data_IF_478835427980
#
_entry.id   IF_478835427980
#
_cell.length_a   1.000
_cell.length_b   1.000
_cell.length_c   1.000
_cell.angle_alpha   90.00
_cell.angle_beta   90.00
_cell.angle_gamma   90.00
#
_symmetry.space_group_name_H-M   'P 1'
#
loop_
_entity.id
_entity.type
_entity.pdbx_description
1 polymer ?
#
# COMPACT_ATOMS: atom_id res chain seq x y z
N UNK A 1 -2.86 8.33 3.14
CA UNK A 1 -3.97 7.75 3.10
C UNK A 1 -3.60 7.35 2.01
N UNK A 2 -3.79 6.29 1.44
CA UNK A 2 -3.78 4.96 -0.18
C UNK A 2 -4.80 5.20 -1.04
N UNK A 3 -3.92 5.05 -1.95
CA UNK A 3 -4.68 5.03 -3.15
C UNK A 3 -4.53 3.85 -4.10
N UNK A 4 -5.08 3.60 -5.34
CA UNK A 4 -4.99 2.43 -6.24
C UNK A 4 -5.01 3.30 -7.74
N UNK A 5 -3.60 3.01 -8.20
CA UNK A 5 -3.03 3.43 -8.91
C UNK A 5 -4.08 3.30 -10.63
N UNK A 6 -4.59 4.35 -11.15
CA UNK A 6 -6.00 3.58 -12.00
C UNK A 6 -6.62 2.56 -11.66
N UNK A 7 -7.07 2.11 -10.91
CA UNK A 7 -7.81 1.01 -10.27
C UNK A 7 -8.99 1.25 -9.65
N UNK A 8 -9.77 1.72 -10.52
CA UNK A 8 -11.47 2.25 -10.23
C UNK A 8 -12.21 1.30 -9.63
N UNK A 9 -11.89 -0.04 -10.49
CA UNK A 9 -12.62 -1.23 -9.80
C UNK A 9 -12.06 -1.98 -8.96
N UNK A 10 -10.60 -2.14 -8.53
CA UNK A 10 -9.89 -2.75 -7.60
C UNK A 10 -10.37 -1.51 -6.21
N UNK A 11 -10.66 -0.68 -6.58
CA UNK A 11 -11.01 0.79 -5.29
C UNK A 11 -12.21 0.08 -4.87
N UNK A 12 -13.42 -0.02 -6.06
CA UNK A 12 -14.47 -0.47 -6.20
C UNK A 12 -14.76 -1.60 -4.82
N UNK A 13 -13.91 -2.53 -5.66
CA UNK A 13 -14.21 -4.01 -4.75
C UNK A 13 -14.02 -4.08 -3.45
N UNK A 14 -13.09 -2.95 -3.04
CA UNK A 14 -12.71 -3.01 -1.79
C UNK A 14 -13.90 -2.16 -1.01
N UNK A 15 -14.24 -1.25 -1.31
CA UNK A 15 -15.28 -0.73 -1.07
C UNK A 15 -16.77 -1.33 -0.55
N UNK A 16 -17.32 -2.58 -1.64
CA UNK A 16 -17.90 -3.96 -1.34
C UNK A 16 -17.87 -4.24 -0.54
N UNK A 17 -16.54 -5.11 -0.10
CA UNK A 17 -16.21 -5.55 0.76
C UNK A 17 -15.97 -5.09 1.77
N UNK A 18 -15.60 -4.04 2.05
CA UNK A 18 -16.45 -3.05 3.63
C UNK A 18 -17.55 -3.36 3.67
N UNK A 19 -18.28 -2.51 2.74
CA UNK A 19 -20.14 -2.74 3.00
C UNK A 19 -20.13 -4.18 3.01
N UNK A 20 -19.80 -5.41 2.99
CA UNK A 20 -20.17 -6.76 3.09
C UNK A 20 -19.78 -6.83 4.36
N UNK A 21 -19.11 -6.49 4.98
CA UNK A 21 -18.54 -6.48 6.82
C UNK A 21 -19.41 -5.54 7.52
N UNK A 22 -19.90 -4.38 7.46
CA UNK A 22 -20.66 -3.78 7.47
C UNK A 22 -20.12 -2.12 8.18
N UNK A 23 -18.86 -2.70 7.54
CA UNK A 23 -17.69 -0.92 7.95
C UNK A 23 -18.35 0.29 7.44
N UNK A 24 -18.98 -0.24 5.79
CA UNK A 24 -19.41 1.16 5.72
C UNK A 24 -20.73 0.79 5.00
N UNK A 25 -21.45 2.01 5.33
CA UNK A 25 -23.12 2.01 4.62
C UNK A 25 -23.51 2.17 2.87
N UNK A 26 -22.74 2.84 1.92
CA UNK A 26 -22.67 2.74 1.03
C UNK A 26 -21.41 3.06 0.57
N UNK A 27 -20.67 1.92 -0.71
CA UNK A 27 -19.55 1.86 -1.55
C UNK A 27 -19.54 3.17 -2.24
N UNK A 28 -18.46 3.78 -2.31
CA UNK A 28 -18.34 4.80 -3.46
C UNK A 28 -16.72 4.76 -3.74
N UNK A 29 -16.59 5.19 -5.08
CA UNK A 29 -14.49 5.98 -4.88
C UNK A 29 -14.51 7.17 -5.02
N UNK A 30 -13.57 7.45 -4.79
CA UNK A 30 -13.49 8.80 -5.09
C UNK A 30 -12.19 8.78 -5.77
N UNK A 31 -11.94 9.41 -6.71
CA UNK A 31 -10.46 9.73 -7.85
C UNK A 31 -9.43 10.82 -7.10
N UNK A 32 -8.19 10.89 -7.08
CA UNK A 32 -7.55 12.15 -6.91
C UNK A 32 -6.09 11.72 -7.84
N UNK A 33 -6.14 13.28 -7.98
CA UNK A 33 -4.39 14.02 -8.78
C UNK A 33 -3.67 14.08 -7.82
N UNK A 34 -2.85 13.29 -7.86
CA UNK A 34 -1.30 13.29 -6.79
C UNK A 34 -0.08 13.72 -8.15
N UNK A 35 0.70 14.41 -7.34
CA UNK A 35 2.02 14.66 -7.56
C UNK A 35 2.90 13.35 -7.03
N UNK A 36 3.31 12.78 -6.83
CA UNK A 36 3.90 11.61 -6.74
C UNK A 36 5.44 12.59 -6.08
N UNK A 37 6.34 13.86 -6.31
CA UNK A 37 6.80 14.73 -5.63
C UNK A 37 8.30 13.71 -5.79
N UNK A 38 8.68 13.37 -4.32
CA UNK A 38 9.92 12.67 -3.69
C UNK A 38 9.37 11.35 -3.78
N UNK A 39 9.01 10.35 -4.65
CA UNK A 39 8.63 9.24 -4.49
C UNK A 39 9.42 7.85 -4.02
N UNK A 40 9.22 7.44 -2.89
CA UNK A 40 9.90 6.16 -2.51
C UNK A 40 9.29 4.54 -3.03
N UNK A 41 9.46 4.57 -4.51
CA UNK A 41 8.87 3.59 -5.69
C UNK A 41 9.62 2.41 -5.23
N UNK A 42 8.69 0.95 -4.77
CA UNK A 42 9.04 -0.22 -4.44
C UNK A 42 9.27 -1.06 -5.59
N UNK A 43 9.11 -0.31 -6.87
CA UNK A 43 9.42 -1.03 -7.95
C UNK A 43 10.79 -0.48 -8.37
N UNK A 44 11.39 -0.09 -8.02
CA UNK A 44 12.64 0.34 -8.06
C UNK A 44 13.72 -0.87 -7.14
N UNK A 45 14.52 -1.13 -7.47
CA UNK A 45 15.83 -1.85 -7.24
C UNK A 45 16.64 -1.25 -5.99
N UNK A 46 17.07 0.34 -5.98
CA UNK A 46 17.64 0.77 -4.71
C UNK A 46 16.42 0.90 -3.98
N UNK A 47 15.43 1.20 -3.60
CA UNK A 47 14.19 1.28 -2.90
C UNK A 47 14.31 -0.06 -2.15
N UNK A 48 13.87 -1.37 -2.66
CA UNK A 48 13.73 -2.75 -2.53
C UNK A 48 15.30 -3.01 -1.26
N UNK A 49 16.19 -2.42 -1.85
CA UNK A 49 17.72 -2.62 -1.49
C UNK A 49 17.72 -1.89 0.03
N UNK A 50 17.23 -1.01 -0.37
CA UNK A 50 17.17 -0.22 1.12
C UNK A 50 16.54 -0.65 2.08
N UNK A 51 15.24 -1.34 2.19
CA UNK A 51 13.96 -2.19 2.95
C UNK A 51 15.08 -3.23 3.70
N UNK A 52 15.74 -3.93 2.50
CA UNK A 52 16.30 -5.27 3.25
C UNK A 52 17.59 -5.01 4.00
N UNK A 53 18.25 -3.67 4.06
CA UNK A 53 19.61 -3.18 4.96
C UNK A 53 18.54 -2.54 6.04
N UNK A 54 17.24 -1.58 6.02
CA UNK A 54 17.16 -1.41 7.84
C UNK A 54 16.07 -2.59 7.79
N UNK A 55 15.62 -3.38 7.45
CA UNK A 55 15.23 -4.67 8.39
C UNK A 55 15.94 -5.31 9.01
N UNK A 56 17.30 -5.53 8.56
CA UNK A 56 18.03 -5.90 9.90
C UNK A 56 18.68 -5.37 10.68
N UNK A 57 18.36 -4.01 10.48
CA UNK A 57 18.60 -2.68 11.72
C UNK A 57 17.80 -3.15 12.46
N UNK A 58 16.46 -2.77 12.07
CA UNK A 58 15.16 -3.20 12.53
C UNK A 58 15.27 -4.25 13.80
N UNK A 59 15.41 -5.06 12.74
CA UNK A 59 15.27 -6.47 13.61
C UNK A 59 16.35 -7.04 15.44
N UNK A 60 17.82 -6.15 14.44
CA UNK A 60 18.77 -6.29 15.81
C UNK A 60 18.13 -5.29 16.70
N UNK A 61 17.39 -4.04 16.29
CA UNK A 61 17.03 -3.15 17.45
C UNK A 61 16.32 -3.85 18.54
N UNK A 62 15.23 -4.34 17.94
CA UNK A 62 13.77 -5.01 18.67
C UNK A 62 14.57 -6.22 19.19
N UNK A 63 15.48 -7.18 18.83
CA UNK A 63 15.99 -7.70 19.53
C UNK A 63 16.73 -7.73 20.57
N UNK A 64 17.79 -6.61 21.05
CA UNK A 64 18.24 -5.98 22.20
C UNK A 64 17.12 -5.27 22.86
N UNK A 65 15.80 -4.81 22.21
CA UNK A 65 15.19 -4.30 23.07
C UNK A 65 14.27 -5.35 23.68
N UNK A 66 14.31 -7.01 23.44
CA UNK A 66 13.40 -7.68 23.85
C UNK A 66 12.34 -7.89 23.33
N UNK A 67 11.81 -7.20 22.12
CA UNK A 67 11.02 -6.54 21.48
C UNK A 67 9.94 -7.93 20.18
N UNK A 68 9.14 -8.32 20.11
CA UNK A 68 8.83 -9.26 18.72
C UNK A 68 8.99 -8.43 17.87
N UNK A 69 9.56 -9.21 16.36
CA UNK A 69 9.58 -8.75 15.63
C UNK A 69 8.42 -9.13 14.62
N UNK A 70 7.32 -7.21 14.13
CA UNK A 70 6.64 -7.69 13.73
C UNK A 70 5.72 -8.67 12.45
N UNK A 71 4.61 -9.27 12.28
CA UNK A 71 4.77 -10.43 11.47
C UNK A 71 3.38 -9.65 10.47
N UNK A 72 3.58 -9.65 9.01
CA UNK A 72 2.20 -9.75 8.32
C UNK A 72 1.27 -10.78 8.45
N UNK A 73 0.35 -10.71 8.64
CA UNK A 73 -0.78 -11.47 8.79
C UNK A 73 -1.95 -11.50 7.83
N UNK A 74 -3.06 -12.47 7.70
CA UNK A 74 -4.51 -12.29 7.58
C UNK A 74 -5.44 -11.64 7.91
N UNK A 75 -6.26 -10.92 7.65
CA UNK A 75 -7.43 -10.11 8.14
C UNK A 75 -8.19 -11.23 9.33
N UNK A 76 -8.93 -12.68 8.55
CA UNK A 76 -9.39 -12.94 8.83
C UNK A 76 -8.72 -14.69 8.74
N UNK A 77 -9.24 -15.63 9.69
CA UNK A 77 -8.71 -17.05 9.35
C UNK A 77 -9.44 -17.81 7.84
N UNK A 78 -9.23 -18.13 6.80
CA UNK A 78 -9.47 -18.61 5.88
C UNK A 78 -9.06 -17.14 4.46
N UNK A 79 -9.06 -16.31 4.85
CA UNK A 79 -8.08 -15.11 4.04
C UNK A 79 -6.90 -15.94 3.31
N UNK A 80 -6.84 -15.65 2.13
CA UNK A 80 -5.52 -16.19 1.13
C UNK A 80 -4.48 -14.90 1.33
N UNK A 81 -4.76 -13.79 1.68
CA UNK A 81 -4.08 -12.32 1.18
C UNK A 81 -3.82 -12.42 2.64
N UNK A 82 -2.18 -11.81 2.44
CA UNK A 82 -1.77 -11.13 4.13
C UNK A 82 -2.21 -9.64 3.99
N UNK A 83 -3.35 -9.34 4.15
CA UNK A 83 -3.46 -8.35 4.45
C UNK A 83 -3.22 -7.18 5.06
N UNK A 84 -2.98 -7.46 6.45
CA UNK A 84 -2.44 -6.93 7.53
C UNK A 84 -0.80 -6.84 7.58
N UNK A 85 -0.43 -5.93 6.60
CA UNK A 85 0.80 -5.46 6.54
C UNK A 85 2.09 -5.16 7.65
N UNK A 86 1.52 -5.56 9.12
CA UNK A 86 2.45 -5.24 10.25
C UNK A 86 4.09 -5.06 10.03
N UNK A 87 4.58 -6.08 9.40
CA UNK A 87 5.73 -6.16 9.23
C UNK A 87 6.30 -5.50 7.74
N UNK A 88 5.56 -5.55 6.81
CA UNK A 88 5.86 -4.27 6.23
C UNK A 88 5.94 -3.02 6.38
N UNK A 89 4.75 -2.83 6.97
CA UNK A 89 4.65 -1.20 7.87
C UNK A 89 5.50 -0.99 8.18
N UNK A 90 6.05 -1.27 9.56
CA UNK A 90 6.85 -0.78 10.22
C UNK A 90 8.79 -1.04 10.06
N UNK A 91 8.65 -2.22 8.74
CA UNK A 91 10.12 -1.73 8.03
C UNK A 91 10.27 -0.77 7.20
N UNK A 92 9.24 -0.06 6.16
CA UNK A 92 8.85 0.99 5.75
C UNK A 92 9.10 2.41 6.50
N UNK A 93 8.64 2.20 6.99
CA UNK A 93 8.23 3.18 8.22
C UNK A 93 9.69 3.85 8.73
N UNK A 94 10.41 2.42 9.63
CA UNK A 94 11.64 3.07 9.98
C UNK A 94 12.66 2.86 9.15
N UNK A 95 12.71 2.21 8.09
CA UNK A 95 13.70 2.73 6.40
C UNK A 95 13.66 4.52 6.08
N UNK A 96 11.85 4.61 5.88
CA UNK A 96 12.02 5.81 5.85
C UNK A 96 12.45 7.23 7.04
N UNK A 97 12.65 7.03 7.79
CA UNK A 97 12.71 7.78 8.73
C UNK A 97 14.05 7.68 9.27
N UNK A 98 15.23 7.10 9.18
CA UNK A 98 16.42 6.77 9.41
C UNK A 98 16.80 7.51 7.38
N UNK A 99 16.24 7.26 6.80
CA UNK A 99 17.05 7.80 5.38
C UNK A 99 16.47 9.28 5.33
N UNK A 100 15.37 10.09 6.21
CA UNK A 100 14.73 11.68 6.50
C UNK A 100 16.29 12.04 7.29
N UNK A 101 17.11 10.92 8.58
CA UNK A 101 18.05 11.34 9.45
C UNK A 101 19.34 11.65 8.79
N UNK A 102 19.30 10.61 7.98
CA UNK A 102 20.47 10.45 7.40
C UNK A 102 21.01 11.44 6.56
N UNK A 103 20.31 12.13 5.78
CA UNK A 103 20.53 12.43 4.46
C UNK A 103 20.40 14.36 4.53
N UNK A 104 20.07 14.73 6.09
CA UNK A 104 20.12 15.93 6.61
C UNK A 104 18.65 16.50 6.25
N UNK A 105 18.39 17.64 6.34
CA UNK A 105 17.29 18.53 6.25
C UNK A 105 16.78 18.74 4.86
N UNK A 106 15.79 17.45 4.39
CA UNK A 106 15.09 17.68 2.81
C UNK A 106 15.25 16.51 1.84
N UNK A 107 16.77 16.04 2.00
CA UNK A 107 16.97 14.98 0.73
C UNK A 107 16.31 13.38 1.11
N UNK A 108 15.80 13.16 2.51
CA UNK A 108 15.99 11.75 2.91
C UNK A 108 13.81 11.96 3.43
N UNK A 109 13.09 13.11 2.93
CA UNK A 109 12.09 13.19 3.00
C UNK A 109 11.36 12.87 1.81
N UNK A 110 10.75 11.46 1.97
CA UNK A 110 9.62 10.89 0.85
C UNK A 110 7.93 11.38 1.01
N UNK A 111 8.00 12.11 0.48
CA UNK A 111 6.72 12.59 0.28
C UNK A 111 5.09 11.45 -0.24
N UNK A 112 5.73 10.67 -1.08
CA UNK A 112 4.76 9.81 -1.37
C UNK A 112 5.57 8.17 -1.28
N UNK A 113 4.85 7.14 -1.19
CA UNK A 113 5.33 5.74 -1.57
C UNK A 113 4.34 5.38 -2.29
N UNK A 114 5.16 4.17 -3.66
CA UNK A 114 4.37 3.59 -4.75
C UNK A 114 4.76 2.21 -4.52
N UNK A 115 3.99 1.03 -4.53
CA UNK A 115 4.66 -0.14 -4.61
C UNK A 115 3.29 -1.26 -4.85
N UNK A 116 3.91 -2.34 -5.47
CA UNK A 116 2.97 -3.54 -5.81
C UNK A 116 2.19 -4.13 -5.34
N UNK A 117 0.97 -4.64 -5.19
CA UNK A 117 0.63 -5.51 -4.33
C UNK A 117 0.16 -6.37 -5.10
N UNK A 118 0.45 -8.00 -4.83
CA UNK A 118 -0.13 -9.08 -5.22
C UNK A 118 -0.92 -10.07 -4.45
N UNK A 119 -2.43 -9.58 -4.97
CA UNK A 119 -3.32 -10.61 -4.27
C UNK A 119 -4.44 -11.15 -5.16
N UNK A 120 -5.07 -12.10 -4.81
CA UNK A 120 -6.10 -13.14 -5.24
C UNK A 120 -5.64 -13.87 -5.50
N UNK A 121 -6.58 -14.71 -6.68
CA UNK A 121 -5.99 -16.05 -7.08
C UNK A 121 -5.15 -15.92 -8.45
N UNK A 122 -4.58 -16.65 -8.31
CA UNK A 122 -3.83 -16.78 -9.87
C UNK A 122 -5.06 -16.53 -11.15
N UNK A 123 -4.63 -15.72 -12.21
CA UNK A 123 -5.52 -15.83 -12.95
C UNK A 123 -5.70 -16.55 -13.98
N UNK A 124 -4.91 -17.78 -14.05
CA UNK A 124 -5.04 -18.81 -14.49
C UNK A 124 -4.30 -20.22 -13.99
N UNK A 125 -4.20 -21.02 -14.12
CA UNK A 125 -3.72 -22.20 -13.40
C UNK A 125 -2.19 -21.86 -14.08
N UNK A 126 -1.38 -22.14 -12.95
CA UNK A 126 0.48 -21.79 -12.69
C UNK A 126 0.33 -20.15 -13.17
N UNK A 127 -0.06 -19.55 -13.24
CA UNK A 127 0.16 -17.76 -13.82
C UNK A 127 1.09 -17.40 -12.09
N UNK A 128 1.45 -16.45 -12.49
CA UNK A 128 1.90 -15.49 -11.58
C UNK A 128 1.93 -14.19 -11.66
N UNK A 129 0.35 -14.20 -12.59
CA UNK A 129 -0.07 -12.96 -12.70
C UNK A 129 -1.33 -12.76 -11.42
N UNK A 130 -2.25 -12.48 -10.90
CA UNK A 130 -2.68 -12.62 -9.78
C UNK A 130 -4.14 -11.74 -10.01
N UNK A 131 -5.15 -12.47 -9.55
CA UNK A 131 -6.78 -11.27 -10.08
C UNK A 131 -6.73 -10.09 -9.50
N UNK A 132 -5.86 -9.74 -8.47
CA UNK A 132 -6.40 -8.68 -7.57
C UNK A 132 -5.03 -7.91 -7.67
N UNK A 133 -4.05 -8.09 -8.66
CA UNK A 133 -2.58 -7.14 -8.09
C UNK A 133 -3.19 -5.88 -8.52
N UNK A 134 -2.59 -4.94 -7.83
CA UNK A 134 -2.42 -3.61 -8.18
C UNK A 134 -1.29 -3.11 -7.38
N UNK A 135 -1.18 -1.48 -8.04
CA UNK A 135 -0.35 -0.46 -7.45
C UNK A 135 -1.15 -0.04 -6.68
N UNK A 136 -0.36 0.51 -5.40
CA UNK A 136 -0.81 1.65 -4.36
C UNK A 136 0.03 2.62 -4.28
N UNK A 137 -0.36 3.93 -4.06
CA UNK A 137 -0.11 4.98 -3.53
C UNK A 137 -0.16 5.41 -2.52
N UNK A 138 0.70 5.48 -1.38
CA UNK A 138 0.80 6.24 0.20
C UNK A 138 1.34 7.52 0.19
N UNK A 139 -0.32 8.44 0.37
CA UNK A 139 0.97 9.99 0.24
C UNK A 139 0.91 10.14 1.63
N UNK A 140 2.20 10.28 2.28
CA UNK A 140 2.79 10.72 3.06
C UNK A 140 2.42 12.51 3.31
N UNK A 141 2.76 13.14 2.64
CA UNK A 141 2.77 14.74 2.39
C UNK A 141 1.55 14.88 1.68
N UNK A 142 0.28 15.56 2.55
CA UNK A 142 -1.06 15.88 1.97
C UNK A 142 -0.51 16.63 0.85
N UNK A 143 0.06 17.78 0.80
CA UNK A 143 0.04 19.10 0.00
C UNK A 143 0.40 17.75 -1.91
N UNK A 144 0.71 16.69 -1.67
CA UNK A 144 1.11 16.17 -2.80
C UNK A 144 -0.47 15.31 -3.41
N UNK A 145 -1.75 15.47 -3.26
CA UNK A 145 -2.85 15.63 -3.90
C UNK A 145 -2.94 17.12 -4.18
N UNK A 146 -3.32 16.97 -5.60
CA UNK A 146 -3.48 18.40 -6.12
C UNK A 146 -5.05 18.86 -6.30
N UNK A 147 -6.08 17.54 -5.97
CA UNK A 147 -7.25 17.53 -6.04
C UNK A 147 -7.91 16.52 -6.05
N UNK A 148 -9.43 16.49 -6.06
CA UNK A 148 -10.52 14.84 -6.06
C UNK A 148 -11.08 15.53 -6.88
N UNK A 149 -11.51 14.64 -7.43
CA UNK A 149 -12.79 14.14 -8.20
C UNK A 149 -14.11 13.15 -7.86
N UNK A 150 -15.05 13.10 -8.56
CA UNK A 150 -15.73 12.00 -8.52
C UNK A 150 -15.77 11.19 -10.26
N UNK A 151 -14.95 9.72 -10.01
CA UNK A 151 -14.84 9.17 -11.32
C UNK A 151 -15.98 9.40 -12.37
N UNK A 152 -15.73 9.89 -13.35
CA UNK A 152 -17.13 9.67 -14.52
C UNK A 152 -17.16 8.68 -15.07
N UNK A 153 -18.53 8.12 -14.80
CA UNK A 153 -18.88 6.34 -15.02
C UNK A 153 -19.41 5.86 -14.04
N UNK A 154 -20.97 6.65 -14.45
CA UNK A 154 -22.41 5.82 -13.49
C UNK A 154 -22.42 4.59 -13.22
N UNK A 155 -22.33 3.82 -12.59
CA UNK A 155 -21.78 2.35 -12.27
C UNK A 155 -23.54 2.23 -12.81
N UNK A 156 -23.61 1.61 -13.71
CA UNK A 156 -24.12 0.64 -14.63
C UNK A 156 -24.18 -0.65 -14.42
N UNK A 157 -24.48 -1.13 -13.19
CA UNK A 157 -24.41 -2.48 -12.93
C UNK A 157 -25.26 -3.26 -14.03
N UNK A 158 -25.09 -3.63 -14.99
CA UNK A 158 -25.41 -4.88 -16.07
C UNK A 158 -25.98 -5.60 -14.77
N UNK A 159 -27.31 -5.52 -15.03
CA UNK A 159 -27.45 -6.94 -14.34
C UNK A 159 -27.83 -8.09 -16.27
N UNK A 160 -26.79 -8.96 -15.48
CA UNK A 160 -27.38 -9.92 -16.87
C UNK A 160 -27.02 -10.84 -15.38
#
# INVERSE_FOLDING_TARGET
>A
MYFWEGGYQRALEFAQWKQSRGEIKEPMVLGAYIHLGRCFDLTDTWATTQLGHYYSRLASLLHREGEPIPRNRRARPGDHDLLLRNLDCAVLNFCLTQLAADTGKGRGHFQTVRGVFVEGEPAYPGARIHSRSHIQIAVRDPACILGYFLPAGGYTVSEE
#
